data_IF_489113393068
#
_entry.id   IF_489113393068
#
_cell.length_a   1.000
_cell.length_b   1.000
_cell.length_c   1.000
_cell.angle_alpha   90.00
_cell.angle_beta   90.00
_cell.angle_gamma   90.00
#
_symmetry.space_group_name_H-M   'P 1'
#
loop_
_entity.id
_entity.type
_entity.pdbx_description
1 polymer ?
#
# COMPACT_ATOMS: atom_id res chain seq x y z
N UNK A 1 33.32 15.90 55.35
CA UNK A 1 33.85 15.05 55.02
C UNK A 1 33.27 14.32 53.66
N UNK A 2 34.03 14.69 52.94
CA UNK A 2 33.53 14.48 51.12
C UNK A 2 33.21 12.87 51.16
N UNK A 3 32.29 13.11 50.06
CA UNK A 3 32.56 11.71 49.00
C UNK A 3 31.38 12.48 48.14
N UNK A 4 31.74 12.51 46.89
CA UNK A 4 30.84 12.56 45.44
C UNK A 4 30.71 11.22 45.20
N UNK A 5 29.87 11.30 44.24
CA UNK A 5 29.98 10.31 43.06
C UNK A 5 28.10 10.96 42.00
N UNK A 6 28.72 11.98 41.47
CA UNK A 6 28.38 11.70 39.87
C UNK A 6 27.15 11.69 38.68
N UNK A 7 26.60 12.48 38.28
CA UNK A 7 25.41 13.08 37.64
C UNK A 7 26.35 12.37 35.97
N UNK A 8 25.74 11.76 35.28
CA UNK A 8 26.06 11.66 33.63
C UNK A 8 24.22 11.92 33.16
N UNK A 9 24.37 12.81 31.94
CA UNK A 9 23.00 12.66 31.17
C UNK A 9 22.89 11.87 30.07
N UNK A 10 21.57 11.57 29.81
CA UNK A 10 21.62 11.26 28.51
C UNK A 10 20.29 11.41 28.04
N UNK A 11 20.40 12.53 26.81
CA UNK A 11 19.79 13.12 26.07
C UNK A 11 19.38 12.35 24.92
N UNK A 12 17.71 12.06 23.99
CA UNK A 12 17.59 11.87 23.02
C UNK A 12 15.95 11.54 22.83
N UNK A 13 15.52 12.26 22.73
CA UNK A 13 13.97 12.00 22.52
C UNK A 13 13.16 13.74 21.97
N UNK A 14 13.54 13.90 20.87
CA UNK A 14 13.61 14.90 20.02
C UNK A 14 13.83 14.86 18.62
N UNK A 15 12.88 13.95 18.03
CA UNK A 15 13.08 13.46 16.38
C UNK A 15 11.81 13.00 15.61
N UNK A 16 10.48 13.50 16.05
CA UNK A 16 9.42 13.35 15.90
C UNK A 16 9.15 14.30 15.37
N UNK A 17 8.79 15.73 15.25
CA UNK A 17 8.48 16.77 14.95
C UNK A 17 8.81 17.81 14.02
N UNK A 18 9.62 17.35 13.34
CA UNK A 18 10.57 18.22 12.07
C UNK A 18 9.30 18.59 10.58
N UNK A 19 8.12 18.07 10.60
CA UNK A 19 7.38 18.50 9.68
C UNK A 19 6.32 19.58 9.52
N UNK A 20 6.23 20.02 10.98
CA UNK A 20 5.69 21.27 11.54
C UNK A 20 5.52 22.88 11.08
N UNK A 21 6.91 22.79 10.49
CA UNK A 21 7.74 24.29 11.18
C UNK A 21 8.39 24.76 9.83
N UNK A 22 8.18 24.65 8.56
CA UNK A 22 8.92 25.14 7.14
C UNK A 22 7.64 25.47 6.68
N UNK A 23 7.03 26.54 6.99
CA UNK A 23 6.15 27.72 6.43
C UNK A 23 6.92 29.10 6.45
N UNK A 24 7.98 29.55 5.09
CA UNK A 24 8.09 30.67 4.23
C UNK A 24 7.32 31.47 3.56
N UNK A 25 6.90 32.22 3.89
CA UNK A 25 5.78 33.00 3.03
C UNK A 25 6.35 33.69 2.05
N UNK A 26 5.93 32.84 0.79
CA UNK A 26 5.56 33.53 -0.44
C UNK A 26 4.83 33.84 -1.24
N UNK A 27 4.90 35.27 -2.15
CA UNK A 27 4.58 35.87 -2.85
C UNK A 27 3.43 35.15 -3.96
N UNK A 28 2.54 35.60 -4.37
CA UNK A 28 1.72 35.02 -5.58
C UNK A 28 2.38 35.25 -7.03
N UNK A 29 2.66 34.18 -7.53
CA UNK A 29 2.14 34.50 -9.26
C UNK A 29 0.48 34.33 -9.66
N UNK A 30 0.64 35.15 -11.19
CA UNK A 30 -0.31 35.13 -11.86
C UNK A 30 -0.91 34.32 -12.43
N UNK A 31 -2.00 34.04 -12.32
CA UNK A 31 -3.24 33.16 -13.28
C UNK A 31 -2.64 33.01 -15.02
N UNK A 32 -2.18 32.10 -15.60
CA UNK A 32 -1.61 31.82 -17.03
C UNK A 32 -2.34 30.40 -17.16
N UNK A 33 -2.71 31.20 -18.41
CA UNK A 33 -3.97 29.79 -19.26
C UNK A 33 -2.91 28.26 -19.42
N UNK A 34 -3.65 26.92 -18.24
CA UNK A 34 -3.61 25.95 -18.38
C UNK A 34 -3.23 25.31 -20.10
N UNK A 35 -2.03 24.62 -20.98
CA UNK A 35 -2.51 24.03 -21.63
C UNK A 35 -3.56 22.55 -21.87
N UNK A 36 -4.21 22.35 -22.95
CA UNK A 36 -5.07 21.31 -23.06
C UNK A 36 -3.89 20.36 -23.33
N UNK A 37 -3.57 19.35 -22.23
CA UNK A 37 -3.45 17.60 -22.70
C UNK A 37 -4.57 16.84 -22.83
N UNK A 38 -3.92 16.00 -23.51
CA UNK A 38 -5.13 15.14 -24.10
C UNK A 38 -5.06 13.73 -23.19
N UNK A 39 -5.53 14.11 -22.12
CA UNK A 39 -5.18 13.00 -21.07
C UNK A 39 -7.13 12.86 -21.25
N UNK A 40 -7.03 12.24 -21.50
CA UNK A 40 -8.69 11.41 -21.40
C UNK A 40 -8.38 10.60 -20.16
N UNK A 41 -9.69 11.11 -19.31
CA UNK A 41 -10.00 10.44 -17.69
C UNK A 41 -10.96 9.10 -18.19
N UNK A 42 -10.56 8.11 -18.10
CA UNK A 42 -11.22 6.76 -18.35
C UNK A 42 -12.30 6.95 -17.39
N UNK A 43 -13.54 8.07 -17.99
CA UNK A 43 -14.71 8.14 -17.65
C UNK A 43 -15.53 7.50 -18.31
N UNK A 44 -16.13 6.31 -17.64
CA UNK A 44 -16.98 5.32 -18.27
C UNK A 44 -16.88 4.01 -17.43
N UNK A 45 -16.96 4.64 -16.13
CA UNK A 45 -17.52 3.45 -15.06
C UNK A 45 -18.31 4.12 -14.30
N UNK A 46 -19.46 4.44 -15.18
CA UNK A 46 -20.72 4.94 -14.40
C UNK A 46 -21.22 3.43 -14.19
N UNK A 47 -20.99 3.28 -13.03
CA UNK A 47 -22.13 1.85 -12.48
C UNK A 47 -23.66 1.78 -12.97
N UNK A 48 -23.48 1.63 -13.24
CA UNK A 48 -25.19 0.72 -14.17
C UNK A 48 -25.28 -0.03 -13.42
N UNK A 49 -25.51 0.30 -11.61
CA UNK A 49 -25.67 -0.48 -10.66
C UNK A 49 -27.20 -1.65 -10.96
N UNK A 50 -28.03 -1.32 -11.82
CA UNK A 50 -29.07 -2.24 -12.24
C UNK A 50 -28.98 -3.74 -13.36
N UNK A 51 -27.57 -4.26 -13.19
CA UNK A 51 -27.20 -4.94 -13.73
C UNK A 51 -27.74 -6.27 -12.89
N UNK A 52 -27.61 -7.86 -13.58
CA UNK A 52 -28.01 -8.76 -12.85
C UNK A 52 -26.93 -8.88 -11.66
N UNK A 53 -28.12 -9.03 -10.56
CA UNK A 53 -26.45 -9.19 -9.51
C UNK A 53 -26.17 -10.82 -9.61
N UNK A 54 -24.87 -11.24 -8.71
CA UNK A 54 -24.55 -12.56 -9.13
C UNK A 54 -24.55 -12.92 -7.06
N UNK A 55 -25.37 -14.00 -7.19
CA UNK A 55 -25.12 -14.50 -5.48
C UNK A 55 -23.84 -15.19 -5.34
N UNK A 56 -23.14 -14.94 -4.57
CA UNK A 56 -21.90 -15.52 -4.00
C UNK A 56 -22.06 -15.59 -2.64
N UNK A 57 -21.51 -17.01 -2.48
CA UNK A 57 -21.27 -17.47 -0.94
C UNK A 57 -20.18 -16.51 -0.21
N UNK A 58 -20.28 -16.34 1.15
CA UNK A 58 -19.34 -15.44 1.65
C UNK A 58 -20.01 -16.14 3.34
N UNK A 59 -18.50 -16.34 4.05
CA UNK A 59 -18.56 -16.87 4.75
C UNK A 59 -18.08 -16.18 6.45
N UNK A 60 -19.42 -16.58 7.08
CA UNK A 60 -19.00 -15.70 8.26
C UNK A 60 -18.98 -16.29 9.74
N UNK A 61 -18.54 -15.78 10.46
CA UNK A 61 -18.27 -16.95 11.81
C UNK A 61 -19.96 -16.54 12.46
N UNK A 62 -20.29 -17.53 13.58
CA UNK A 62 -21.73 -17.95 14.00
C UNK A 62 -21.54 -16.18 15.03
N UNK A 63 -22.64 -16.50 15.93
CA UNK A 63 -23.04 -15.33 16.45
C UNK A 63 -22.38 -15.95 17.87
N UNK A 64 -22.20 -16.93 18.43
CA UNK A 64 -21.71 -17.41 19.24
C UNK A 64 -20.10 -17.18 19.23
N UNK A 65 -19.78 -16.91 18.19
CA UNK A 65 -17.93 -16.74 18.46
C UNK A 65 -17.75 -18.01 17.98
N UNK A 66 -16.83 -18.29 16.60
CA UNK A 66 -16.75 -19.52 16.66
C UNK A 66 -14.91 -18.96 16.44
N UNK A 67 -14.30 -19.64 17.65
CA UNK A 67 -12.93 -19.15 18.25
C UNK A 67 -11.91 -20.13 17.19
N UNK A 68 -12.54 -21.03 15.92
CA UNK A 68 -11.65 -21.88 15.43
C UNK A 68 -10.95 -21.34 14.40
N UNK A 69 -11.65 -20.28 13.77
CA UNK A 69 -11.45 -20.03 12.59
C UNK A 69 -11.70 -20.56 11.05
N UNK A 70 -13.00 -21.59 11.26
CA UNK A 70 -13.45 -21.86 10.16
C UNK A 70 -13.82 -21.25 9.18
N UNK A 71 -14.76 -19.90 9.92
CA UNK A 71 -15.28 -19.10 8.40
C UNK A 71 -14.01 -18.91 7.85
N UNK A 72 -12.78 -18.74 8.07
CA UNK A 72 -11.20 -17.87 7.24
C UNK A 72 -11.52 -19.47 6.54
N UNK A 73 -11.11 -20.56 7.23
CA UNK A 73 -10.41 -21.78 6.44
C UNK A 73 -11.57 -22.55 5.30
N UNK A 74 -12.73 -22.50 5.73
CA UNK A 74 -13.60 -22.71 4.67
C UNK A 74 -13.38 -21.47 3.46
N UNK A 75 -13.57 -19.95 3.72
CA UNK A 75 -13.21 -19.36 2.92
C UNK A 75 -11.82 -19.19 1.51
N UNK A 76 -10.91 -19.64 2.79
CA UNK A 76 -9.52 -20.22 1.90
C UNK A 76 -9.20 -21.07 1.42
N UNK A 77 -10.27 -22.43 1.89
CA UNK A 77 -10.15 -23.14 0.81
C UNK A 77 -10.90 -23.47 -0.42
N UNK A 78 -11.68 -22.87 -0.11
CA UNK A 78 -12.50 -22.19 -1.41
C UNK A 78 -11.85 -21.12 -2.60
N UNK A 79 -11.07 -20.14 -2.04
CA UNK A 79 -10.35 -19.71 -2.80
C UNK A 79 -8.52 -20.01 -3.34
N UNK A 80 -8.75 -21.18 -2.47
CA UNK A 80 -7.84 -22.00 -2.99
C UNK A 80 -7.94 -23.25 -4.27
N UNK A 81 -9.01 -24.01 -4.02
CA UNK A 81 -10.22 -24.71 -5.33
C UNK A 81 -10.68 -23.56 -6.45
N UNK A 82 -10.69 -22.22 -6.35
CA UNK A 82 -11.06 -21.61 -7.37
C UNK A 82 -10.38 -21.99 -8.48
N UNK A 83 -11.08 -22.62 -9.61
CA UNK A 83 -11.08 -22.45 -10.62
C UNK A 83 -11.01 -20.89 -11.79
N UNK A 84 -9.58 -20.98 -12.47
CA UNK A 84 -9.35 -19.72 -13.09
C UNK A 84 -10.23 -19.46 -14.07
N UNK A 85 -11.29 -20.15 -14.63
CA UNK A 85 -12.96 -20.07 -15.87
C UNK A 85 -14.08 -19.59 -14.91
N UNK A 86 -13.69 -20.01 -13.24
CA UNK A 86 -14.70 -18.65 -12.71
C UNK A 86 -14.45 -17.34 -12.96
N UNK A 87 -15.78 -16.72 -12.13
CA UNK A 87 -15.58 -14.80 -12.38
C UNK A 87 -14.42 -14.88 -11.25
N UNK A 88 -14.08 -13.69 -11.41
CA UNK A 88 -12.86 -13.43 -10.35
C UNK A 88 -13.86 -12.68 -9.32
N UNK A 89 -14.96 -11.97 -9.35
CA UNK A 89 -16.32 -11.36 -8.80
C UNK A 89 -15.73 -12.06 -7.25
N UNK A 90 -16.62 -13.52 -7.58
CA UNK A 90 -16.74 -15.30 -6.80
C UNK A 90 -15.13 -14.92 -5.96
N UNK A 91 -14.01 -14.83 -5.95
CA UNK A 91 -12.98 -14.65 -5.54
C UNK A 91 -12.99 -13.84 -4.58
N UNK A 92 -12.96 -12.67 -4.98
CA UNK A 92 -13.49 -11.56 -4.36
C UNK A 92 -14.53 -11.52 -2.58
N UNK A 93 -15.46 -11.91 -3.09
CA UNK A 93 -16.11 -12.93 -1.93
C UNK A 93 -15.77 -13.83 -0.82
N UNK A 94 -15.04 -14.83 -1.49
CA UNK A 94 -14.10 -15.61 -0.40
C UNK A 94 -13.25 -14.45 0.05
N UNK A 95 -12.03 -13.79 -0.54
CA UNK A 95 -11.60 -12.70 -0.05
C UNK A 95 -12.03 -11.74 1.16
N UNK A 96 -12.97 -11.06 0.69
CA UNK A 96 -14.06 -10.63 1.90
C UNK A 96 -14.78 -11.09 3.19
N UNK A 97 -14.64 -12.89 2.58
CA UNK A 97 -14.72 -13.43 4.14
C UNK A 97 -14.04 -13.74 4.70
N UNK A 98 -12.46 -14.01 4.48
CA UNK A 98 -11.46 -14.21 5.03
C UNK A 98 -11.28 -12.73 5.89
N UNK A 99 -11.54 -11.52 5.61
CA UNK A 99 -10.99 -10.16 5.99
C UNK A 99 -12.37 -9.91 6.84
N UNK A 100 -13.54 -10.50 6.81
CA UNK A 100 -14.43 -10.11 8.32
C UNK A 100 -14.51 -11.12 8.57
N UNK A 101 -13.67 -12.55 8.97
CA UNK A 101 -13.78 -13.30 9.81
C UNK A 101 -12.77 -13.21 10.48
N UNK A 102 -11.57 -12.72 10.02
CA UNK A 102 -10.59 -12.05 11.25
C UNK A 102 -11.66 -10.37 11.71
N UNK A 103 -11.70 -9.96 11.13
CA UNK A 103 -12.26 -8.71 11.39
C UNK A 103 -13.86 -7.83 11.39
N UNK A 104 -14.73 -8.72 12.10
CA UNK A 104 -16.29 -8.09 11.89
C UNK A 104 -16.61 -6.79 11.34
N UNK A 105 -15.71 -5.86 11.92
CA UNK A 105 -15.50 -4.69 11.50
C UNK A 105 -15.76 -4.28 10.28
N UNK A 106 -15.11 -4.89 9.26
CA UNK A 106 -14.89 -4.36 8.07
C UNK A 106 -16.12 -5.00 7.20
N UNK A 107 -16.94 -5.55 7.73
CA UNK A 107 -18.29 -6.33 7.19
C UNK A 107 -18.93 -4.88 5.99
N UNK A 108 -19.65 -4.41 6.77
CA UNK A 108 -20.09 -3.36 6.07
C UNK A 108 -19.02 -2.81 4.74
N UNK A 109 -18.28 -2.48 4.74
CA UNK A 109 -17.53 -1.53 3.22
C UNK A 109 -17.20 -2.65 2.56
N UNK A 110 -17.03 -4.40 3.03
CA UNK A 110 -16.75 -5.57 2.16
C UNK A 110 -18.00 -5.56 1.55
N UNK A 111 -18.90 -5.64 2.49
CA UNK A 111 -20.32 -5.91 1.50
C UNK A 111 -20.95 -5.08 0.13
N UNK A 112 -20.50 -3.45 0.83
CA UNK A 112 -20.60 -2.25 0.14
C UNK A 112 -19.85 -2.75 -1.66
N UNK A 113 -18.30 -3.21 -1.39
CA UNK A 113 -17.46 -3.10 -2.28
C UNK A 113 -18.53 -4.33 -2.98
N UNK A 114 -18.37 -5.29 -2.69
CA UNK A 114 -18.87 -6.74 -3.31
C UNK A 114 -20.14 -6.27 -4.17
N UNK A 115 -21.14 -5.40 -3.61
CA UNK A 115 -22.53 -4.86 -4.13
C UNK A 115 -22.13 -3.68 -5.31
N UNK A 116 -20.97 -3.26 -5.09
CA UNK A 116 -20.44 -2.03 -6.40
C UNK A 116 -19.95 -2.92 -7.57
N UNK A 117 -19.20 -4.53 -7.35
CA UNK A 117 -18.91 -5.03 -8.37
C UNK A 117 -20.29 -5.92 -8.80
N UNK A 118 -21.29 -6.29 -8.33
CA UNK A 118 -22.42 -6.92 -8.71
C UNK A 118 -22.74 -7.90 -8.23
N UNK A 119 -21.58 -8.07 -7.12
CA UNK A 119 -22.33 -9.66 -6.29
C UNK A 119 -23.37 -9.15 -5.19
N UNK A 120 -24.36 -10.34 -5.01
CA UNK A 120 -24.97 -10.43 -3.39
C UNK A 120 -24.50 -11.10 -2.65
N UNK A 121 -23.88 -11.02 -1.50
CA UNK A 121 -23.54 -11.92 -0.79
C UNK A 121 -24.29 -13.04 -0.10
N UNK A 122 -24.47 -14.25 -0.09
CA UNK A 122 -25.25 -15.05 0.13
C UNK A 122 -24.60 -15.32 1.91
N UNK A 123 -24.86 -15.20 2.86
CA UNK A 123 -24.43 -15.15 4.06
C UNK A 123 -24.64 -16.65 5.01
N UNK A 124 -23.37 -17.63 5.10
CA UNK A 124 -23.15 -18.83 5.52
C UNK A 124 -22.37 -18.62 6.69
N UNK A 125 -22.98 -19.02 7.78
CA UNK A 125 -22.83 -18.67 9.25
C UNK A 125 -22.18 -20.09 10.01
N UNK A 126 -20.94 -20.20 10.39
CA UNK A 126 -19.99 -21.63 10.52
C UNK A 126 -19.87 -21.15 11.59
N UNK A 127 -19.88 -22.68 12.58
CA UNK A 127 -20.17 -24.30 12.15
C UNK A 127 -21.64 -24.46 11.65
N UNK A 128 -22.36 -23.58 12.74
CA UNK A 128 -24.24 -23.90 12.65
C UNK A 128 -24.59 -24.14 10.94
N UNK A 129 -24.13 -23.86 9.59
CA UNK A 129 -25.01 -24.00 8.41
C UNK A 129 -23.77 -24.83 7.60
N UNK A 130 -22.93 -25.18 7.98
CA UNK A 130 -21.83 -26.67 7.19
C UNK A 130 -22.35 -27.28 6.71
N UNK A 131 -23.22 -28.21 7.75
CA UNK A 131 -24.37 -29.65 6.76
C UNK A 131 -25.32 -29.02 5.85
N UNK A 132 -25.66 -27.91 5.85
CA UNK A 132 -26.44 -27.45 5.17
C UNK A 132 -26.52 -27.11 3.89
N UNK A 133 -25.19 -27.07 3.63
CA UNK A 133 -24.22 -26.19 2.29
C UNK A 133 -23.37 -27.48 1.94
N UNK A 134 -23.18 -28.63 2.84
CA UNK A 134 -22.40 -29.82 2.28
C UNK A 134 -20.56 -29.65 2.51
N UNK A 135 -20.54 -28.59 3.72
CA UNK A 135 -19.12 -28.51 4.22
C UNK A 135 -19.12 -29.72 5.13
N UNK A 136 -17.45 -30.81 4.34
CA UNK A 136 -17.49 -31.43 5.72
C UNK A 136 -15.99 -31.08 6.48
N UNK A 137 -16.52 -30.58 7.30
CA UNK A 137 -15.57 -29.57 8.43
C UNK A 137 -14.06 -30.13 8.61
N UNK A 138 -14.18 -31.52 8.70
CA UNK A 138 -12.61 -32.35 8.78
C UNK A 138 -12.13 -32.68 7.30
N UNK A 139 -12.70 -31.89 6.28
CA UNK A 139 -11.75 -32.15 5.30
C UNK A 139 -10.93 -30.36 5.13
N UNK A 140 -11.57 -30.06 5.33
CA UNK A 140 -10.69 -28.27 5.84
C UNK A 140 -9.69 -28.01 6.06
N UNK A 141 -8.70 -27.29 5.21
CA UNK A 141 -7.49 -27.36 5.68
C UNK A 141 -7.24 -26.69 7.41
N UNK A 142 -6.58 -27.42 8.51
CA UNK A 142 -5.91 -26.68 9.47
C UNK A 142 -5.28 -25.45 9.29
N UNK A 143 -5.34 -24.75 9.99
CA UNK A 143 -4.85 -23.37 9.95
C UNK A 143 -5.21 -23.09 11.29
N UNK A 144 -3.34 -22.88 11.68
CA UNK A 144 -3.00 -22.25 13.17
C UNK A 144 -3.44 -20.86 12.88
N UNK A 145 -3.41 -19.94 14.27
CA UNK A 145 -4.07 -19.04 14.08
C UNK A 145 -2.55 -17.62 13.54
N UNK A 146 -1.27 -17.99 13.59
CA UNK A 146 -0.34 -17.21 13.20
C UNK A 146 -0.29 -17.61 11.62
N UNK A 147 -0.96 -18.87 10.84
CA UNK A 147 -1.26 -18.80 9.60
C UNK A 147 -2.21 -18.19 8.85
N UNK A 148 -3.46 -17.94 9.76
CA UNK A 148 -4.80 -17.40 9.67
C UNK A 148 -4.09 -15.90 9.62
N UNK A 149 -3.63 -14.99 10.55
CA UNK A 149 -2.89 -13.90 10.10
C UNK A 149 -1.60 -13.71 8.99
N UNK A 150 -1.32 -14.23 8.88
CA UNK A 150 -0.28 -13.86 7.52
C UNK A 150 -1.23 -14.06 6.19
N UNK A 151 -2.27 -14.63 6.21
CA UNK A 151 -3.12 -14.98 4.88
C UNK A 151 -3.99 -13.68 4.85
N UNK A 152 -4.01 -13.53 6.19
CA UNK A 152 -4.89 -12.12 6.30
C UNK A 152 -4.26 -11.06 6.06
N UNK A 153 -3.11 -11.06 6.97
CA UNK A 153 -2.54 -9.61 6.67
C UNK A 153 -1.87 -9.56 4.78
N UNK A 154 -1.59 -11.08 4.24
CA UNK A 154 -1.30 -10.95 2.68
C UNK A 154 -2.63 -10.71 1.96
N UNK A 155 -3.94 -11.01 2.28
CA UNK A 155 -5.06 -10.46 1.60
C UNK A 155 -5.03 -8.93 2.03
N UNK A 156 -4.87 -7.95 2.84
CA UNK A 156 -5.07 -6.79 3.21
C UNK A 156 -4.08 -6.01 2.68
N UNK A 157 -2.90 -6.29 2.35
CA UNK A 157 -1.79 -5.95 1.42
C UNK A 157 -2.38 -5.88 -0.34
N UNK A 158 -3.33 -6.92 -0.55
CA UNK A 158 -3.92 -7.20 -2.10
C UNK A 158 -4.95 -6.07 -1.99
N UNK A 159 -5.28 -5.22 -0.83
CA UNK A 159 -6.42 -4.30 -1.07
C UNK A 159 -5.37 -3.16 -1.66
N UNK A 160 -3.98 -3.15 -1.42
CA UNK A 160 -3.21 -1.39 -1.93
C UNK A 160 -2.64 -2.00 -3.36
N UNK A 161 -2.19 -1.10 -3.42
CA UNK A 161 -0.89 -0.92 -4.83
C UNK A 161 0.37 -0.66 -3.93
N UNK A 162 0.68 -1.83 -3.48
CA UNK A 162 1.94 -1.71 -2.14
C UNK A 162 3.12 -1.55 -3.29
N UNK A 163 3.42 -2.22 -4.34
CA UNK A 163 4.78 -1.91 -5.38
C UNK A 163 4.45 -1.13 -6.46
N UNK A 164 5.48 -0.24 -7.48
CA UNK A 164 5.12 0.23 -8.47
C UNK A 164 6.29 -0.40 -9.09
N UNK A 165 6.40 -1.40 -9.66
CA UNK A 165 7.03 -2.21 -9.95
C UNK A 165 7.62 -1.21 -11.27
N UNK A 166 7.34 -0.50 -12.56
CA UNK A 166 7.30 0.15 -13.27
C UNK A 166 8.02 1.22 -13.41
N UNK A 167 8.66 1.64 -12.07
CA UNK A 167 9.50 2.88 -11.65
C UNK A 167 10.32 2.15 -10.45
N UNK A 168 10.31 1.23 -10.08
CA UNK A 168 11.28 0.22 -8.97
C UNK A 168 11.92 -1.10 -8.76
N UNK A 169 12.89 -1.28 -10.14
CA UNK A 169 13.30 -2.65 -10.57
C UNK A 169 14.52 -2.45 -9.59
N UNK A 170 14.14 -3.62 -8.54
CA UNK A 170 15.15 -4.39 -7.95
C UNK A 170 15.99 -5.66 -8.12
N UNK A 171 17.41 -6.26 -8.02
CA UNK A 171 17.84 -7.50 -8.30
C UNK A 171 16.98 -8.49 -8.08
N UNK A 172 16.83 -8.34 -7.24
CA UNK A 172 16.21 -9.64 -6.36
C UNK A 172 14.64 -9.70 -6.67
N UNK A 173 14.04 -9.22 -6.80
CA UNK A 173 12.64 -9.18 -7.66
C UNK A 173 12.72 -10.15 -9.22
N UNK A 174 13.55 -9.91 -10.02
CA UNK A 174 14.05 -10.82 -11.39
C UNK A 174 13.82 -12.46 -10.65
N UNK A 175 14.23 -12.99 -9.35
CA UNK A 175 14.78 -14.27 -8.87
C UNK A 175 13.16 -14.93 -8.07
N UNK A 176 12.18 -13.86 -7.54
CA UNK A 176 10.95 -14.35 -6.95
C UNK A 176 10.03 -13.15 -6.96
N UNK A 177 8.89 -14.20 -7.06
CA UNK A 177 7.26 -13.45 -7.39
C UNK A 177 7.29 -12.62 -6.02
N UNK A 178 7.21 -11.00 -6.37
CA UNK A 178 6.80 -10.39 -5.16
C UNK A 178 5.78 -10.56 -3.95
N UNK A 179 4.93 -11.51 -4.29
CA UNK A 179 4.08 -12.25 -3.04
C UNK A 179 4.92 -13.26 -2.17
N UNK A 180 6.17 -14.14 -2.76
CA UNK A 180 6.77 -14.72 -1.94
C UNK A 180 7.50 -13.96 -0.88
N UNK A 181 7.94 -13.02 -1.23
CA UNK A 181 8.69 -11.86 -0.60
C UNK A 181 7.83 -11.30 0.90
N UNK A 182 6.28 -10.69 0.81
CA UNK A 182 5.90 -10.31 1.34
C UNK A 182 4.95 -11.34 2.65
N UNK A 183 4.86 -12.65 2.09
CA UNK A 183 4.45 -13.69 2.62
C UNK A 183 5.78 -13.44 3.56
N UNK A 184 6.69 -14.24 2.85
CA UNK A 184 8.19 -14.53 4.08
C UNK A 184 8.14 -13.22 5.10
N UNK A 185 8.25 -12.01 4.90
CA UNK A 185 8.37 -11.01 5.72
C UNK A 185 7.07 -11.54 6.77
N UNK A 186 5.69 -11.24 6.15
CA UNK A 186 4.76 -11.92 7.26
C UNK A 186 4.88 -12.98 8.12
N UNK A 187 5.40 -13.82 7.69
CA UNK A 187 5.65 -15.23 8.45
C UNK A 187 6.87 -14.51 9.49
N UNK A 188 7.71 -14.40 9.20
CA UNK A 188 8.97 -13.67 9.88
C UNK A 188 8.31 -13.38 11.64
N UNK A 189 7.87 -12.03 11.12
CA UNK A 189 6.91 -11.13 12.11
C UNK A 189 5.71 -11.36 13.23
N UNK A 190 4.99 -12.76 12.36
CA UNK A 190 4.12 -13.29 13.16
C UNK A 190 4.83 -14.73 13.87
N UNK A 191 5.85 -15.07 13.40
CA UNK A 191 6.41 -16.12 13.89
C UNK A 191 6.06 -17.69 13.29
N UNK A 192 5.07 -17.41 11.92
CA UNK A 192 4.70 -18.86 11.55
C UNK A 192 5.63 -19.36 10.70
N UNK A 193 5.77 -20.83 11.20
CA UNK A 193 6.81 -21.79 10.59
C UNK A 193 5.89 -22.58 9.44
N UNK A 194 5.06 -22.57 9.69
CA UNK A 194 4.06 -23.34 8.51
C UNK A 194 4.33 -22.82 7.33
N UNK A 195 4.01 -24.07 6.17
CA UNK A 195 3.99 -23.68 4.30
C UNK A 195 2.97 -23.39 3.96
N UNK A 196 2.79 -22.24 3.77
CA UNK A 196 1.33 -21.81 3.55
C UNK A 196 1.27 -21.53 2.15
N UNK A 197 0.55 -21.88 1.34
CA UNK A 197 0.82 -22.20 -0.08
C UNK A 197 -0.83 -20.89 -0.63
N UNK A 198 -0.20 -20.33 -1.13
CA UNK A 198 -1.28 -18.44 -1.67
C UNK A 198 -1.77 -19.03 -2.41
N UNK A 199 -3.00 -19.09 -2.77
CA UNK A 199 -3.79 -19.30 -3.92
C UNK A 199 -3.76 -18.65 -4.96
N UNK A 200 -3.24 -17.22 -4.86
CA UNK A 200 -3.25 -16.22 -5.90
C UNK A 200 -2.32 -15.83 -7.06
N UNK A 201 -2.50 -15.77 -8.33
CA UNK A 201 -1.64 -15.62 -9.17
C UNK A 201 -1.81 -13.94 -9.36
N UNK A 202 -0.92 -13.69 -10.15
CA UNK A 202 -1.00 -11.84 -10.45
C UNK A 202 -2.27 -11.28 -11.02
N UNK A 203 -2.94 -11.99 -11.93
CA UNK A 203 -3.97 -11.85 -11.95
C UNK A 203 -5.37 -11.66 -11.13
N UNK A 204 -5.21 -12.55 -10.35
CA UNK A 204 -5.65 -12.93 -9.31
C UNK A 204 -5.47 -11.62 -8.08
N UNK A 205 -4.83 -11.00 -7.92
CA UNK A 205 -4.28 -10.14 -7.13
C UNK A 205 -4.51 -8.28 -7.70
N UNK A 206 -4.69 -8.61 -8.65
CA UNK A 206 -4.73 -7.41 -9.80
C UNK A 206 -6.29 -6.99 -9.58
N UNK A 207 -7.17 -8.25 -10.08
CA UNK A 207 -8.47 -8.35 -9.97
C UNK A 207 -9.21 -8.29 -8.28
N UNK A 208 -8.85 -8.64 -7.21
CA UNK A 208 -8.66 -8.31 -6.11
C UNK A 208 -8.57 -6.90 -5.64
N UNK A 209 -7.56 -6.54 -6.12
CA UNK A 209 -7.08 -4.65 -5.48
C UNK A 209 -8.03 -3.67 -6.50
N UNK A 210 -8.93 -4.52 -7.44
CA UNK A 210 -9.44 -3.14 -8.54
C UNK A 210 -10.90 -3.85 -8.07
N UNK A 211 -11.08 -4.61 -7.70
CA UNK A 211 -12.66 -4.80 -7.87
C UNK A 211 -12.83 -5.24 -5.67
N UNK A 212 -12.67 -5.60 -5.32
CA UNK A 212 -12.74 -4.72 -3.58
C UNK A 212 -12.02 -4.14 -2.91
N UNK A 213 -10.93 -3.56 -3.22
CA UNK A 213 -9.98 -2.51 -2.88
C UNK A 213 -10.93 -1.15 -3.44
N UNK A 214 -11.80 -0.85 -2.92
CA UNK A 214 -12.20 0.19 -2.84
C UNK A 214 -11.87 1.53 -1.79
N UNK A 215 -11.45 2.86 -1.93
CA UNK A 215 -11.40 3.71 -1.26
C UNK A 215 -12.14 3.77 0.16
N UNK A 216 -13.59 3.44 -0.03
CA UNK A 216 -14.45 2.82 1.56
C UNK A 216 -13.22 1.91 2.46
N UNK A 217 -13.08 0.73 1.60
CA UNK A 217 -12.46 -0.10 2.24
C UNK A 217 -11.21 -0.32 3.01
N UNK A 218 -10.61 0.47 2.08
CA UNK A 218 -9.25 0.86 2.46
C UNK A 218 -8.96 2.19 3.92
N UNK A 219 -10.04 3.03 3.43
CA UNK A 219 -10.60 3.70 4.61
C UNK A 219 -10.75 2.77 6.03
N UNK A 220 -11.19 2.41 6.04
CA UNK A 220 -12.08 1.08 7.11
C UNK A 220 -10.38 0.44 7.57
N UNK A 221 -9.97 -0.13 6.72
CA UNK A 221 -8.36 -0.76 6.56
C UNK A 221 -7.36 -0.02 7.30
N UNK A 222 -7.31 1.17 6.91
CA UNK A 222 -6.35 1.83 7.50
C UNK A 222 -6.55 2.15 8.82
N UNK A 223 -8.19 2.82 8.99
CA UNK A 223 -7.98 3.26 10.68
C UNK A 223 -7.91 2.21 11.74
N UNK A 224 -8.61 0.65 10.92
CA UNK A 224 -8.21 -0.57 12.25
C UNK A 224 -6.74 -0.08 12.44
N UNK A 225 -6.18 -0.63 11.52
CA UNK A 225 -4.65 -0.63 11.56
C UNK A 225 -4.03 0.21 12.32
N UNK A 226 -3.89 1.89 12.65
CA UNK A 226 -3.86 2.78 13.44
C UNK A 226 -4.22 2.87 14.33
N UNK A 227 -5.73 2.34 14.94
CA UNK A 227 -6.26 1.83 15.96
C UNK A 227 -5.68 0.70 16.55
N UNK A 228 -5.41 0.11 16.42
CA UNK A 228 -4.43 -1.06 16.57
C UNK A 228 -3.44 -1.43 16.80
N UNK A 229 -2.29 -0.40 16.31
CA UNK A 229 -1.19 -0.05 15.92
C UNK A 229 0.11 -0.91 17.18
N UNK A 230 -0.75 -0.53 18.77
CA UNK A 230 -0.78 -1.16 20.06
C UNK A 230 -1.24 -1.94 20.51
N UNK A 231 -2.01 -3.15 19.94
CA UNK A 231 -2.26 -4.06 20.50
C UNK A 231 -2.03 -4.79 21.49
N UNK A 232 -2.54 -4.97 22.80
CA UNK A 232 -1.99 -5.77 23.38
C UNK A 232 -1.39 -7.55 23.11
N UNK A 233 -2.53 -8.13 21.60
CA UNK A 233 -1.87 -9.43 21.15
C UNK A 233 -0.70 -9.09 20.69
N UNK A 234 0.49 -9.69 20.61
CA UNK A 234 1.94 -9.40 19.86
C UNK A 234 2.03 -9.77 19.10
N UNK A 235 0.85 -10.70 18.10
CA UNK A 235 0.89 -11.27 16.67
C UNK A 235 0.06 -9.69 16.18
N UNK A 236 -1.56 -9.71 16.49
CA UNK A 236 -1.71 -8.66 16.02
C UNK A 236 -1.02 -6.93 16.31
N UNK A 237 -0.72 -6.47 17.07
CA UNK A 237 0.44 -5.53 17.16
C UNK A 237 1.06 -5.68 15.50
N UNK A 238 2.06 -6.96 16.14
CA UNK A 238 2.97 -6.92 14.68
C UNK A 238 2.59 -6.88 13.98
N UNK A 239 1.26 -7.78 13.05
CA UNK A 239 0.72 -7.35 11.83
C UNK A 239 0.32 -6.19 11.83
N UNK A 240 -0.18 -5.46 12.27
CA UNK A 240 -0.73 -4.29 12.24
C UNK A 240 0.49 -3.01 11.92
N UNK A 241 1.40 -2.96 12.70
CA UNK A 241 2.90 -2.63 12.23
C UNK A 241 3.68 -3.42 11.11
N UNK A 242 3.63 -3.99 10.79
CA UNK A 242 4.46 -4.36 9.78
C UNK A 242 3.13 -4.14 8.66
N UNK A 243 1.91 -3.95 8.76
CA UNK A 243 1.30 -3.51 7.11
C UNK A 243 1.08 -2.29 7.81
N UNK A 244 0.74 -0.88 8.40
CA UNK A 244 1.15 0.12 8.54
C UNK A 244 2.56 0.79 7.48
N UNK A 245 3.34 0.01 8.33
CA UNK A 245 4.63 0.57 8.00
C UNK A 245 5.02 0.11 6.33
N UNK A 246 4.70 -1.23 6.03
CA UNK A 246 4.29 -1.56 4.01
C UNK A 246 3.57 -0.51 3.55
N UNK A 247 2.19 -0.18 4.09
CA UNK A 247 1.49 0.65 3.57
C UNK A 247 2.15 2.30 3.51
N UNK A 248 2.58 2.45 4.19
CA UNK A 248 3.25 3.99 4.61
C UNK A 248 4.08 3.85 3.49
N UNK A 249 3.78 5.89 2.65
CA UNK A 249 4.53 5.59 1.35
C UNK A 249 4.30 5.26 0.81
N UNK A 250 4.16 3.75 0.62
CA UNK A 250 3.63 3.15 -1.12
C UNK A 250 3.22 3.36 -1.96
N UNK A 251 3.28 2.76 -3.23
CA UNK A 251 2.54 3.04 -4.49
C UNK A 251 3.35 3.62 -4.90
N UNK A 252 2.43 4.49 -5.62
CA UNK A 252 2.93 6.04 -6.43
C UNK A 252 3.23 7.05 -5.51
N UNK A 253 3.17 6.92 -3.83
CA UNK A 253 3.91 7.94 -2.50
C UNK A 253 5.63 7.89 -2.57
N UNK A 254 5.65 5.95 -3.64
CA UNK A 254 7.53 5.91 -3.59
C UNK A 254 8.37 6.97 -4.38
N UNK A 255 7.89 7.54 -5.34
CA UNK A 255 8.41 8.33 -5.83
C UNK A 255 8.80 9.47 -5.18
N UNK A 256 8.00 10.00 -4.49
CA UNK A 256 7.88 11.24 -3.77
C UNK A 256 8.69 10.84 -2.59
N UNK A 257 8.88 9.46 -1.96
CA UNK A 257 9.74 9.41 -0.92
C UNK A 257 11.10 9.36 -0.93
N UNK A 258 11.42 8.72 -2.37
CA UNK A 258 12.84 9.11 -2.78
C UNK A 258 12.96 10.53 -3.41
N UNK A 259 12.16 11.40 -3.89
CA UNK A 259 12.78 13.02 -3.96
C UNK A 259 12.74 13.12 -2.08
N UNK A 260 11.81 13.11 -1.59
CA UNK A 260 12.11 13.94 -0.40
C UNK A 260 13.59 13.44 0.22
N UNK A 261 13.74 11.83 0.39
CA UNK A 261 14.75 11.61 0.99
C UNK A 261 16.38 12.30 0.36
N UNK A 262 16.15 12.07 -0.82
CA UNK A 262 17.48 12.28 -1.39
C UNK A 262 17.43 14.25 -1.78
N UNK A 263 16.98 14.79 -2.07
CA UNK A 263 16.35 16.01 -2.36
C UNK A 263 16.26 16.97 -1.61
N UNK A 264 15.29 16.61 -0.70
CA UNK A 264 14.71 17.64 0.18
C UNK A 264 15.57 17.80 1.86
N UNK A 265 15.32 16.16 2.11
CA UNK A 265 16.30 16.04 3.13
C UNK A 265 17.69 16.81 3.15
N UNK A 266 18.02 16.61 2.15
CA UNK A 266 19.84 16.46 1.66
C UNK A 266 19.99 18.29 1.84
N UNK A 267 18.70 19.09 1.20
CA UNK A 267 18.74 19.88 0.90
C UNK A 267 19.44 20.52 -0.34
N UNK A 268 19.70 19.74 -1.06
CA UNK A 268 19.62 19.39 -2.63
C UNK A 268 19.90 20.76 -3.40
N UNK A 269 21.05 21.15 -3.95
CA UNK A 269 21.41 22.41 -4.35
C UNK A 269 20.05 22.34 -5.99
N UNK A 270 20.07 21.30 -6.30
CA UNK A 270 19.20 20.95 -7.18
C UNK A 270 17.94 21.09 -7.35
N UNK A 271 17.34 21.54 -6.39
CA UNK A 271 15.74 22.26 -5.58
C UNK A 271 16.56 23.75 -6.22
N UNK A 272 17.38 24.26 -6.49
CA UNK A 272 17.44 26.04 -6.81
C UNK A 272 17.32 25.90 -8.04
N UNK A 273 18.23 24.86 -9.24
CA UNK A 273 18.47 24.65 -10.30
C UNK A 273 16.74 25.29 -11.00
N UNK A 274 17.47 26.61 -12.16
CA UNK A 274 16.15 27.19 -13.07
C UNK A 274 15.59 26.44 -13.89
N UNK A 275 16.41 24.64 -14.49
CA UNK A 275 15.76 24.16 -15.64
C UNK A 275 14.44 23.41 -15.04
N UNK A 276 14.39 23.14 -13.44
CA UNK A 276 13.76 22.51 -13.13
C UNK A 276 12.30 23.30 -11.75
N UNK A 277 12.32 24.58 -11.95
CA UNK A 277 11.71 25.54 -11.08
C UNK A 277 10.26 24.75 -11.26
N UNK A 278 9.66 24.77 -12.57
CA UNK A 278 8.21 24.29 -13.00
C UNK A 278 8.00 23.25 -12.14
N UNK A 279 8.84 21.57 -12.11
CA UNK A 279 8.44 20.88 -11.36
C UNK A 279 8.92 20.59 -9.67
N UNK A 280 9.71 21.65 -9.09
CA UNK A 280 9.65 22.19 -7.53
C UNK A 280 8.39 22.79 -7.08
N UNK A 281 7.53 24.12 -8.30
CA UNK A 281 6.72 24.42 -7.82
C UNK A 281 5.46 23.56 -7.97
N UNK A 282 5.28 21.96 -8.72
CA UNK A 282 4.06 21.75 -8.73
C UNK A 282 4.74 20.34 -7.58
N UNK A 283 5.88 20.09 -6.65
CA UNK A 283 6.80 19.15 -5.77
C UNK A 283 5.97 19.94 -4.70
N UNK A 284 6.13 21.32 -4.46
CA UNK A 284 5.58 22.19 -3.29
C UNK A 284 3.77 21.43 -3.10
N UNK A 285 3.74 22.41 -3.77
CA UNK A 285 1.96 21.92 -4.36
C UNK A 285 1.45 20.48 -3.92
N UNK A 286 2.07 19.65 -4.41
CA UNK A 286 2.00 18.21 -3.86
C UNK A 286 2.44 17.84 -2.69
N UNK A 287 3.37 18.39 -1.66
CA UNK A 287 3.42 18.21 -0.34
C UNK A 287 2.64 19.24 0.48
N UNK A 288 1.42 20.05 0.11
CA UNK A 288 0.74 20.48 0.71
C UNK A 288 -0.71 19.32 0.28
N UNK A 289 -0.77 19.10 -0.83
CA UNK A 289 -2.15 18.26 -0.91
C UNK A 289 -2.30 16.88 -0.07
N UNK A 290 -0.84 16.22 0.28
CA UNK A 290 -0.20 15.19 0.71
C UNK A 290 -0.69 15.44 2.39
N UNK A 291 0.51 16.77 2.63
CA UNK A 291 0.09 17.07 4.29
C UNK A 291 -0.92 17.70 4.97
N UNK A 292 -2.01 17.95 3.70
CA UNK A 292 -3.56 18.39 4.44
C UNK A 292 -4.31 17.65 4.67
N UNK A 293 -4.11 16.19 4.00
CA UNK A 293 -4.56 14.81 3.85
C UNK A 293 -5.20 14.35 5.52
N UNK A 294 -6.17 13.60 6.28
CA UNK A 294 -6.13 13.11 7.58
C UNK A 294 -4.87 12.05 7.55
N UNK A 295 -4.45 11.28 6.27
CA UNK A 295 -3.38 10.41 6.91
C UNK A 295 -2.81 10.58 5.53
N UNK A 296 -1.73 11.59 5.62
CA UNK A 296 -0.86 12.15 4.35
C UNK A 296 0.68 11.02 3.94
N UNK A 297 0.57 9.64 4.93
CA UNK A 297 1.36 8.08 4.80
C UNK A 297 0.62 7.49 3.87
N UNK A 298 -0.39 7.28 3.76
CA UNK A 298 -1.22 6.94 3.08
C UNK A 298 -1.79 7.59 1.63
N UNK A 299 -1.69 8.62 1.75
CA UNK A 299 -1.96 9.32 0.47
C UNK A 299 -2.62 8.57 -1.24
N UNK A 300 -1.99 8.04 -1.10
CA UNK A 300 -2.20 7.47 -2.67
C UNK A 300 -3.14 6.36 -2.63
N UNK A 301 -3.45 6.00 -1.11
CA UNK A 301 -4.36 4.47 -1.09
C UNK A 301 -5.64 5.47 -0.93
N UNK A 302 -5.98 6.66 -0.58
CA UNK A 302 -7.10 7.40 0.30
C UNK A 302 -7.31 8.61 -0.43
N UNK A 303 -6.82 8.84 -1.39
CA UNK A 303 -7.35 10.61 -2.11
C UNK A 303 -7.90 10.03 -2.92
N UNK A 304 -8.71 11.01 -3.93
CA UNK A 304 -9.79 11.06 -4.81
C UNK A 304 -9.31 10.80 -5.97
N UNK A 305 -9.60 9.88 -6.67
CA UNK A 305 -9.34 9.92 -8.41
C UNK A 305 -8.96 11.34 -8.92
N UNK A 306 -9.55 12.29 -8.47
CA UNK A 306 -9.29 13.90 -9.17
C UNK A 306 -8.31 14.60 -7.80
N UNK A 307 -7.53 13.88 -7.48
CA UNK A 307 -6.29 14.00 -6.37
C UNK A 307 -5.06 13.46 -6.75
N UNK A 308 -5.32 12.19 -7.64
CA UNK A 308 -4.15 11.38 -8.11
C UNK A 308 -3.48 12.33 -9.14
N UNK A 309 -3.65 12.98 -9.88
CA UNK A 309 -2.88 13.56 -10.25
C UNK A 309 -1.98 14.34 -9.94
N UNK A 310 -2.00 14.89 -8.39
CA UNK A 310 -0.89 14.78 -7.54
C UNK A 310 0.29 14.29 -7.44
N UNK A 311 0.10 12.90 -7.88
CA UNK A 311 0.90 11.73 -7.87
C UNK A 311 1.53 11.58 -9.22
N UNK A 312 1.03 11.95 -10.35
CA UNK A 312 1.47 11.90 -11.55
C UNK A 312 2.95 12.24 -11.57
N UNK A 313 3.81 11.23 -12.22
CA UNK A 313 5.58 11.22 -12.00
C UNK A 313 5.97 12.02 -13.32
N UNK A 314 4.89 12.66 -14.45
CA UNK A 314 5.26 13.33 -15.40
C UNK A 314 5.31 14.56 -15.17
N UNK A 315 5.05 14.91 -13.93
CA UNK A 315 4.92 16.26 -12.97
C UNK A 315 6.14 16.63 -12.53
N UNK A 316 7.36 15.90 -12.40
CA UNK A 316 8.41 15.11 -11.51
C UNK A 316 9.14 14.72 -12.53
N UNK A 317 9.18 14.59 -13.76
CA UNK A 317 10.36 13.48 -14.31
C UNK A 317 11.45 13.72 -14.33
N UNK A 318 12.41 14.93 -14.10
CA UNK A 318 13.78 15.18 -14.07
C UNK A 318 13.85 14.97 -12.63
N UNK A 319 12.95 15.65 -11.26
CA UNK A 319 13.55 15.46 -10.25
C UNK A 319 13.86 13.93 -9.64
N UNK A 320 12.29 13.19 -10.20
CA UNK A 320 12.49 11.78 -9.97
C UNK A 320 14.09 11.40 -10.19
N UNK A 321 14.05 11.52 -11.60
CA UNK A 321 15.06 10.92 -12.20
C UNK A 321 16.52 10.97 -11.52
N UNK A 322 16.72 12.78 -11.17
CA UNK A 322 18.06 12.69 -9.87
C UNK A 322 17.68 12.09 -9.01
N UNK A 323 17.26 12.26 -8.42
CA UNK A 323 16.41 11.63 -6.88
C UNK A 323 16.95 9.96 -7.55
N UNK A 324 15.96 9.13 -7.89
CA UNK A 324 16.29 7.96 -8.12
C UNK A 324 17.83 7.27 -8.45
N UNK A 325 18.76 8.21 -9.61
CA UNK A 325 20.26 8.13 -9.86
C UNK A 325 21.04 8.43 -8.27
N UNK A 326 20.59 8.89 -7.56
CA UNK A 326 20.81 9.56 -6.15
C UNK A 326 21.10 8.15 -5.26
N UNK A 327 19.38 7.63 -5.33
CA UNK A 327 18.83 6.49 -4.47
C UNK A 327 19.67 5.12 -4.65
N UNK A 328 20.04 4.80 -5.94
CA UNK A 328 20.56 3.83 -6.79
C UNK A 328 22.20 4.09 -5.78
N UNK A 329 23.06 5.59 -6.09
CA UNK A 329 24.47 5.09 -5.57
C UNK A 329 24.59 4.62 -4.08
N UNK A 330 23.20 4.79 -3.21
CA UNK A 330 23.31 4.20 -1.68
C UNK A 330 22.51 3.05 -1.65
N UNK A 331 21.70 2.92 -2.22
CA UNK A 331 21.43 0.89 -2.30
C UNK A 331 21.29 0.46 -3.54
N UNK A 332 22.79 -0.72 -2.96
CA UNK A 332 23.26 -1.88 -4.35
C UNK A 332 22.18 -2.43 -4.66
N UNK A 333 20.76 -2.40 -4.13
CA UNK A 333 19.53 -3.29 -4.41
C UNK A 333 18.81 -3.39 -5.48
N UNK A 334 19.00 -2.10 -6.30
CA UNK A 334 18.53 -1.52 -7.90
C UNK A 334 19.52 -2.68 -8.61
N UNK A 335 19.21 -2.64 -9.92
CA UNK A 335 19.30 -3.86 -11.07
C UNK A 335 20.15 -2.80 -11.88
N UNK A 336 21.52 -3.12 -12.29
CA UNK A 336 22.54 -2.88 -12.78
C UNK A 336 22.18 -2.27 -14.02
N UNK A 337 21.18 -2.60 -14.56
CA UNK A 337 20.98 -2.44 -16.18
C UNK A 337 19.73 -1.40 -16.63
N UNK A 338 19.33 -0.90 -15.16
CA UNK A 338 18.01 0.06 -15.25
C UNK A 338 18.72 1.57 -15.28
N UNK A 339 17.57 2.34 -16.52
CA UNK A 339 18.55 3.55 -16.25
C UNK A 339 17.16 4.68 -16.03
N UNK A 340 17.10 5.39 -14.80
CA UNK A 340 16.25 6.55 -14.72
C UNK A 340 15.89 7.25 -15.62
N UNK A 341 16.90 7.68 -16.87
CA UNK A 341 16.41 8.37 -17.81
C UNK A 341 15.47 7.77 -18.56
N UNK A 342 15.64 6.63 -19.13
CA UNK A 342 14.09 5.19 -20.04
C UNK A 342 13.12 5.67 -19.26
N UNK A 343 13.07 5.69 -17.68
CA UNK A 343 11.36 5.80 -16.96
C UNK A 343 11.07 6.47 -16.66
N UNK A 344 11.97 8.10 -16.82
CA UNK A 344 11.20 9.19 -16.89
C UNK A 344 11.03 9.80 -17.88
N UNK A 345 11.35 9.29 -19.26
CA UNK A 345 11.38 9.79 -20.34
C UNK A 345 11.93 11.19 -20.26
N UNK A 346 13.21 11.25 -19.83
CA UNK A 346 14.24 12.05 -20.05
C UNK A 346 15.49 13.12 -20.46
N UNK A 347 15.90 13.90 -21.11
CA UNK A 347 16.85 14.19 -21.26
C UNK A 347 18.11 13.72 -20.54
N UNK A 348 19.23 12.17 -20.61
CA UNK A 348 20.17 12.03 -19.71
C UNK A 348 20.85 13.26 -19.43
N UNK A 349 21.35 13.62 -20.41
CA UNK A 349 22.34 15.01 -20.07
C UNK A 349 22.19 16.14 -19.21
N UNK A 350 20.62 16.50 -19.17
CA UNK A 350 20.04 17.33 -18.30
C UNK A 350 20.30 16.75 -17.03
N UNK A 351 19.77 15.07 -16.90
CA UNK A 351 20.28 14.80 -15.00
C UNK A 351 21.54 14.45 -15.11
N UNK A 352 22.52 13.91 -15.49
CA UNK A 352 23.82 13.90 -15.27
C UNK A 352 24.14 15.58 -15.14
N UNK A 353 24.10 16.52 -15.74
CA UNK A 353 24.69 17.86 -14.89
C UNK A 353 23.97 18.10 -13.55
N UNK A 354 22.80 18.01 -13.44
CA UNK A 354 22.34 17.84 -12.44
C UNK A 354 22.58 17.09 -10.56
N UNK A 355 23.02 15.77 -11.13
CA UNK A 355 23.61 15.16 -10.77
C UNK A 355 25.00 15.64 -10.14
N UNK A 356 25.91 16.05 -11.29
CA UNK A 356 27.50 16.57 -10.92
C UNK A 356 26.82 18.11 -9.95
N UNK A 357 25.72 18.78 -10.38
CA UNK A 357 25.79 19.97 -9.21
C UNK A 357 25.45 19.69 -7.77
N UNK A 358 24.79 18.56 -8.00
CA UNK A 358 24.35 17.84 -6.05
C UNK A 358 25.68 16.68 -5.71
N UNK A 359 27.08 16.87 -6.62
CA UNK A 359 28.10 16.14 -5.55
C UNK A 359 29.23 16.96 -5.29
N UNK A 360 29.29 18.02 -6.43
CA UNK A 360 30.00 19.02 -5.91
C UNK A 360 29.77 20.12 -5.08
N UNK A 361 28.39 20.43 -4.34
CA UNK A 361 28.07 20.78 -3.31
C UNK A 361 28.06 19.77 -1.80
N UNK A 362 28.36 18.46 -2.16
CA UNK A 362 28.24 17.27 -1.02
C UNK A 362 30.29 17.15 -0.62
N UNK A 363 31.13 17.73 -1.78
CA UNK A 363 32.17 17.39 -1.75
C UNK A 363 32.97 18.42 -0.25
N UNK A 364 32.40 19.25 0.28
CA UNK A 364 32.58 20.12 1.27
C UNK A 364 32.05 19.68 2.68
#
# INVERSE_FOLDING_TARGET
>A
MRKRSTQSPDSNEEEENALDRSIVRSTRPRIGSVPKTNNQPNTQFEFNMMGNMTDCLFYVPDVAGDCTGLAFRVAYDKAKSYDSNKTKKQLCSYVGSMLCAVIPGFRNSVETALKGIGIRPEFVSLPSQARKINIVISEVPQLDWSSILVIFGYCVLLLFKVDNEDFFCFKYMCLSRPSHVKISKLKEKLGCSSYLNIPFNENDEYAIRTMLGTRHLRETVITFLMNKFDHPDSQICSLCQYLSNTLSWSGDMRVFAVINERLIKTKSPVLSHSAITAEVDNLEETMKAIGAHTYPHYFSHLCSDSELFHLDVSRFRTLFAVALDLDRTFDSSYANDYSSADVSEVNHKAVKKLLELHWEASSF
#
